data_IF_234908958886
#
_entry.id   IF_234908958886
#
_cell.length_a   1.000
_cell.length_b   1.000
_cell.length_c   1.000
_cell.angle_alpha   90.00
_cell.angle_beta   90.00
_cell.angle_gamma   90.00
#
_symmetry.space_group_name_H-M   'P 1'
#
loop_
_entity.id
_entity.type
_entity.pdbx_description
1 polymer ?
#
# COMPACT_ATOMS: atom_id res chain seq x y z
N UNK A 1 -6.56 -5.03 5.35
CA UNK A 1 -5.06 -5.20 5.54
C UNK A 1 -4.79 -3.95 6.91
N UNK A 2 -5.05 -3.39 7.16
CA UNK A 2 -4.15 -2.84 8.80
C UNK A 2 -4.52 -3.83 9.57
N UNK A 3 -2.72 -3.68 10.02
CA UNK A 3 -2.35 -4.57 11.38
C UNK A 3 -2.44 -4.12 12.30
N UNK A 4 -3.56 -4.88 13.34
CA UNK A 4 -3.93 -4.23 15.04
C UNK A 4 -2.46 -4.15 15.41
N UNK A 5 -2.70 -3.48 16.68
CA UNK A 5 -1.49 -3.18 17.59
C UNK A 5 -1.57 -4.92 18.21
N UNK A 6 -0.13 -5.60 18.27
CA UNK A 6 0.18 -6.43 19.20
C UNK A 6 -0.18 -7.75 17.73
N UNK A 7 -0.32 -7.33 17.13
CA UNK A 7 0.00 -8.74 15.94
C UNK A 7 0.62 -9.27 15.63
N UNK A 8 1.48 -8.54 15.48
CA UNK A 8 3.26 -8.22 15.29
C UNK A 8 4.47 -8.30 16.34
N UNK A 9 5.28 -9.12 16.71
CA UNK A 9 6.02 -8.39 18.06
C UNK A 9 6.59 -7.46 17.58
N UNK A 10 7.11 -6.77 18.99
CA UNK A 10 8.12 -5.36 18.75
C UNK A 10 9.18 -5.59 17.81
N UNK A 11 10.14 -6.71 18.22
CA UNK A 11 11.03 -6.33 16.76
C UNK A 11 10.74 -6.30 15.25
N UNK A 12 9.79 -6.79 14.83
CA UNK A 12 8.97 -7.05 13.95
C UNK A 12 8.74 -5.33 13.57
N UNK A 13 7.68 -5.10 14.36
CA UNK A 13 6.94 -3.43 14.31
C UNK A 13 8.04 -2.58 14.38
N UNK A 14 9.71 -2.28 14.96
CA UNK A 14 10.98 -1.59 15.19
C UNK A 14 10.64 -1.47 13.61
N UNK A 15 11.08 -2.87 13.43
CA UNK A 15 11.99 -2.69 11.96
C UNK A 15 11.16 -2.26 10.53
N UNK A 16 9.78 -2.65 10.76
CA UNK A 16 8.66 -2.01 9.82
C UNK A 16 8.67 -0.40 9.72
N UNK A 17 9.07 -0.10 10.90
CA UNK A 17 9.14 0.96 11.41
C UNK A 17 10.08 2.04 10.65
N UNK A 18 11.33 1.57 10.43
CA UNK A 18 12.53 1.91 10.18
C UNK A 18 12.35 2.02 8.95
N UNK A 19 11.86 1.29 8.27
CA UNK A 19 11.82 0.78 6.70
C UNK A 19 10.44 1.95 6.71
N UNK A 20 9.55 2.46 6.86
CA UNK A 20 8.59 3.19 6.59
C UNK A 20 9.30 4.72 6.73
N UNK A 21 9.80 4.93 7.63
CA UNK A 21 10.72 6.16 8.23
C UNK A 21 11.77 5.98 6.95
N UNK A 22 12.41 5.43 6.31
CA UNK A 22 13.88 5.20 5.52
C UNK A 22 12.47 5.65 4.21
N UNK A 23 11.28 4.87 3.81
CA UNK A 23 11.29 5.31 2.44
C UNK A 23 10.43 6.88 2.27
N UNK A 24 9.96 7.04 3.23
CA UNK A 24 9.16 8.49 3.86
C UNK A 24 10.29 9.80 3.42
N UNK A 25 11.54 9.22 3.66
CA UNK A 25 12.73 10.24 3.98
C UNK A 25 12.93 10.35 2.09
N UNK A 26 13.37 9.15 2.10
CA UNK A 26 13.49 9.46 0.46
C UNK A 26 12.61 9.84 -0.86
N UNK A 27 11.19 9.31 -0.14
CA UNK A 27 10.00 10.31 -0.79
C UNK A 27 9.96 11.44 -0.80
N UNK A 28 10.12 12.14 0.65
CA UNK A 28 9.86 13.69 1.06
C UNK A 28 11.32 14.87 0.03
N UNK A 29 12.55 13.82 -0.40
CA UNK A 29 13.45 14.49 -1.03
C UNK A 29 13.50 13.96 -3.00
N UNK A 30 12.91 13.15 -3.08
CA UNK A 30 11.81 13.20 -4.35
C UNK A 30 11.28 13.71 -4.38
N UNK A 31 10.54 13.67 -3.90
CA UNK A 31 8.69 14.63 -4.14
C UNK A 31 9.43 15.85 -4.48
N UNK A 32 10.62 16.48 -3.79
CA UNK A 32 10.97 17.88 -3.81
C UNK A 32 11.70 18.13 -5.45
N UNK A 33 11.63 17.19 -5.97
CA UNK A 33 12.87 17.18 -7.36
C UNK A 33 10.98 17.59 -8.54
N UNK A 34 10.38 17.16 -8.22
CA UNK A 34 8.88 16.84 -9.38
C UNK A 34 7.73 17.29 -8.17
N UNK A 35 7.60 17.82 -7.27
CA UNK A 35 6.52 19.10 -6.74
C UNK A 35 6.50 20.26 -7.42
N UNK A 36 5.86 20.53 -7.87
CA UNK A 36 5.02 22.09 -8.31
C UNK A 36 3.68 22.26 -7.67
N UNK A 37 3.44 23.46 -7.95
CA UNK A 37 2.75 24.25 -7.29
C UNK A 37 0.97 24.16 -7.67
N UNK A 38 0.97 23.07 -9.19
CA UNK A 38 -0.33 22.08 -9.47
C UNK A 38 0.19 20.82 -8.51
N UNK A 39 0.85 20.18 -8.19
CA UNK A 39 0.90 18.53 -8.13
C UNK A 39 0.29 18.59 -6.16
N UNK A 40 0.56 19.34 -5.65
CA UNK A 40 -0.47 19.88 -4.77
C UNK A 40 -1.37 19.66 -4.23
N UNK A 41 -2.55 20.25 -5.09
CA UNK A 41 -3.46 19.98 -4.79
C UNK A 41 -4.11 18.86 -5.36
N UNK A 42 -3.48 18.35 -6.53
CA UNK A 42 -3.82 16.93 -7.03
C UNK A 42 -3.42 15.20 -6.31
N UNK A 43 -1.95 15.38 -5.33
CA UNK A 43 -1.90 14.78 -4.06
C UNK A 43 -3.03 14.71 -2.83
N UNK A 44 -3.04 16.20 -2.94
CA UNK A 44 -4.40 15.51 -1.87
C UNK A 44 -5.79 15.70 -2.51
N UNK A 45 -6.56 15.77 -3.87
CA UNK A 45 -7.34 15.04 -4.51
C UNK A 45 -7.29 13.67 -4.18
N UNK A 46 -6.00 13.19 -4.38
CA UNK A 46 -6.20 11.56 -4.95
C UNK A 46 -5.90 11.00 -3.46
N UNK A 47 -5.21 11.99 -2.26
CA UNK A 47 -5.44 11.39 -1.11
C UNK A 47 -6.72 10.95 -0.67
N UNK A 48 -7.70 12.26 -0.82
CA UNK A 48 -8.97 12.06 -0.09
C UNK A 48 -9.70 11.28 -1.21
N UNK A 49 -9.62 10.63 -2.20
CA UNK A 49 -10.34 9.77 -2.75
C UNK A 49 -9.38 8.06 -2.47
N UNK A 50 -8.39 8.34 -1.87
CA UNK A 50 -7.69 6.24 -1.82
C UNK A 50 -8.49 6.65 -0.27
N UNK A 51 -8.28 7.91 0.67
CA UNK A 51 -9.36 7.35 2.19
C UNK A 51 -10.26 6.91 1.78
N UNK A 52 -11.29 7.67 1.14
CA UNK A 52 -12.41 7.29 0.80
C UNK A 52 -12.21 5.89 0.05
N UNK A 53 -11.92 5.70 -0.68
CA UNK A 53 -12.25 3.88 -1.61
C UNK A 53 -11.57 2.82 -0.12
N UNK A 54 -10.70 3.27 0.84
CA UNK A 54 -9.86 2.67 1.39
C UNK A 54 -11.18 2.33 2.57
N UNK A 55 -12.14 3.01 2.86
CA UNK A 55 -13.65 2.52 3.74
C UNK A 55 -14.13 2.15 3.20
N UNK A 56 -14.42 1.45 1.81
CA UNK A 56 -15.09 0.95 1.10
C UNK A 56 -14.09 -0.79 1.52
N UNK A 57 -15.19 -1.42 2.70
CA UNK A 57 -14.65 -2.05 2.95
C UNK A 57 -15.62 -3.50 2.80
N UNK A 58 -15.23 -5.01 2.07
CA UNK A 58 -15.49 -5.79 1.69
C UNK A 58 -15.58 -6.93 2.69
N UNK A 59 -16.72 -7.83 3.13
CA UNK A 59 -16.72 -8.96 3.76
C UNK A 59 -16.11 -9.84 3.67
N UNK A 60 -14.84 -10.36 3.86
CA UNK A 60 -14.00 -11.58 3.26
C UNK A 60 -14.14 -13.02 4.04
N UNK A 61 -13.54 -14.11 3.64
CA UNK A 61 -13.53 -15.30 4.31
C UNK A 61 -12.69 -15.33 5.66
N UNK A 62 -13.74 -16.15 6.77
CA UNK A 62 -12.95 -16.44 7.96
C UNK A 62 -13.80 -14.65 8.80
N UNK A 63 -14.61 -13.94 8.48
CA UNK A 63 -14.66 -12.73 9.48
C UNK A 63 -13.43 -11.68 8.96
N UNK A 64 -12.64 -11.72 8.19
CA UNK A 64 -11.82 -10.80 7.66
C UNK A 64 -12.85 -9.44 6.72
N UNK A 65 -11.96 -8.29 6.75
CA UNK A 65 -12.49 -7.05 5.51
C UNK A 65 -11.24 -7.36 4.56
N UNK A 66 -11.60 -7.12 3.81
CA UNK A 66 -10.50 -6.77 2.14
C UNK A 66 -11.06 -5.18 1.91
N UNK A 67 -10.17 -4.50 1.93
CA UNK A 67 -10.47 -3.27 1.40
C UNK A 67 -9.32 -2.57 0.20
N UNK A 68 -9.44 -2.02 -0.46
CA UNK A 68 -8.75 -1.62 -1.78
C UNK A 68 -7.54 -0.59 -1.09
N UNK A 69 -6.39 -0.42 -1.74
CA UNK A 69 -4.97 -0.23 -1.46
C UNK A 69 -4.73 1.23 -1.97
N UNK A 70 -5.31 1.83 -2.91
CA UNK A 70 -4.44 2.49 -3.62
C UNK A 70 -3.17 3.35 -4.37
N UNK A 71 -2.56 2.34 -3.49
CA UNK A 71 -1.07 2.69 -4.05
C UNK A 71 -0.43 2.58 -5.48
N UNK A 72 -0.82 1.63 -6.03
CA UNK A 72 -0.59 2.05 -7.46
C UNK A 72 -1.30 2.69 -8.56
N UNK A 73 -2.20 3.24 -7.82
CA UNK A 73 -3.58 4.44 -8.55
C UNK A 73 -2.50 5.89 -8.10
N UNK A 74 -2.08 6.25 -6.76
CA UNK A 74 -1.36 6.69 -6.41
C UNK A 74 0.28 7.23 -7.03
N UNK A 75 1.07 5.59 -7.23
CA UNK A 75 2.15 6.04 -8.54
C UNK A 75 2.33 6.63 -9.75
N UNK A 76 0.69 5.82 -10.38
CA UNK A 76 0.51 6.19 -11.77
C UNK A 76 0.36 7.91 -11.84
N UNK A 77 -0.90 8.44 -11.06
CA UNK A 77 -0.98 9.54 -11.02
C UNK A 77 0.28 11.04 -10.78
N UNK A 78 0.85 10.56 -9.34
CA UNK A 78 1.27 11.59 -8.89
C UNK A 78 2.98 11.15 -9.15
N UNK A 79 3.33 10.23 -9.95
CA UNK A 79 4.77 9.11 -9.32
C UNK A 79 5.06 8.36 -8.42
N UNK A 80 5.97 7.83 -7.77
CA UNK A 80 6.31 6.97 -6.62
C UNK A 80 6.70 7.43 -5.33
N UNK A 81 7.16 8.59 -5.60
CA UNK A 81 7.77 9.71 -4.20
C UNK A 81 6.25 10.28 -3.86
N UNK A 82 5.32 10.88 -4.85
CA UNK A 82 4.30 11.90 -3.81
C UNK A 82 3.35 10.98 -3.60
N UNK A 83 3.38 10.26 -4.96
CA UNK A 83 2.14 8.74 -4.14
C UNK A 83 2.68 7.72 -2.84
N UNK A 84 3.62 7.97 -2.36
CA UNK A 84 4.00 7.23 -1.58
C UNK A 84 3.49 7.99 -0.59
N UNK A 85 3.83 9.21 -0.49
CA UNK A 85 3.76 10.47 1.03
C UNK A 85 1.62 10.81 0.92
N UNK A 86 1.30 10.46 -0.37
CA UNK A 86 -0.23 10.56 -0.32
C UNK A 86 -0.86 9.16 0.46
N UNK A 87 -0.64 8.24 0.47
CA UNK A 87 -0.90 6.72 0.72
C UNK A 87 -0.15 6.91 2.36
N UNK A 88 0.61 7.24 2.82
CA UNK A 88 0.92 7.64 4.03
C UNK A 88 0.60 8.56 4.90
N UNK A 89 -0.17 9.61 4.12
CA UNK A 89 -0.87 10.67 4.73
C UNK A 89 -2.17 9.96 5.26
N UNK A 90 -2.89 8.86 4.37
CA UNK A 90 -4.11 8.51 4.31
C UNK A 90 -4.11 7.65 5.87
N UNK A 91 -3.14 6.45 5.41
CA UNK A 91 -2.49 5.73 6.46
C UNK A 91 -2.50 6.28 8.30
N UNK A 92 -1.93 7.21 8.29
CA UNK A 92 -1.81 8.14 9.25
C UNK A 92 -3.04 8.48 10.23
N UNK A 93 -3.84 9.06 8.84
CA UNK A 93 -5.10 9.59 9.62
C UNK A 93 -5.89 8.31 9.78
N UNK A 94 -5.97 7.46 8.93
CA UNK A 94 -6.65 6.10 9.25
C UNK A 94 -6.62 5.50 10.90
N UNK A 95 -5.09 5.45 11.10
CA UNK A 95 -4.86 5.07 12.43
C UNK A 95 -5.09 6.03 13.62
N UNK A 96 -4.97 7.07 13.30
CA UNK A 96 -5.18 8.46 14.33
C UNK A 96 -6.68 8.87 14.63
N UNK A 97 -7.23 8.77 13.47
CA UNK A 97 -8.77 9.76 13.68
C UNK A 97 -9.81 8.11 13.54
N UNK A 98 -9.25 6.85 12.82
CA UNK A 98 -10.63 6.39 12.29
C UNK A 98 -10.04 5.11 13.52
N UNK A 99 -9.28 4.88 14.19
CA UNK A 99 -8.42 3.57 15.03
C UNK A 99 -8.54 2.39 13.99
N UNK A 100 -8.84 2.56 12.14
CA UNK A 100 -8.12 1.67 11.75
C UNK A 100 -6.59 1.34 11.28
N UNK A 101 -6.25 0.50 12.06
CA UNK A 101 -4.61 -0.12 12.31
C UNK A 101 -4.16 0.41 13.34
N UNK A 102 -3.19 -0.14 13.60
CA UNK A 102 -2.56 -0.54 15.37
C UNK A 102 -1.42 0.94 15.10
N UNK A 103 -1.20 1.93 16.22
CA UNK A 103 -0.35 2.59 16.56
C UNK A 103 1.29 2.37 16.34
N UNK A 104 1.58 1.30 17.13
CA UNK A 104 2.76 0.23 17.11
C UNK A 104 2.77 -0.89 15.63
N UNK A 105 2.13 -0.79 14.64
CA UNK A 105 1.95 -1.20 13.70
C UNK A 105 2.00 -0.42 12.56
N UNK A 106 2.10 0.84 12.75
CA UNK A 106 2.06 2.28 11.89
C UNK A 106 3.30 2.01 11.01
N UNK A 107 4.07 1.31 11.26
CA UNK A 107 5.16 1.23 9.97
C UNK A 107 4.77 0.14 9.29
N UNK A 108 4.63 -0.57 9.83
CA UNK A 108 4.05 -2.18 8.66
C UNK A 108 3.13 -1.45 8.15
N UNK A 109 2.20 -0.99 8.52
CA UNK A 109 0.81 -0.94 7.38
C UNK A 109 1.27 0.16 6.56
N UNK A 110 2.24 1.54 6.73
CA UNK A 110 2.85 2.11 5.70
C UNK A 110 4.43 1.69 4.81
N UNK A 111 4.93 0.57 5.30
CA UNK A 111 5.70 -0.44 4.43
C UNK A 111 4.73 -1.34 3.87
N UNK A 112 3.38 -1.72 3.63
CA UNK A 112 2.73 -3.04 3.11
C UNK A 112 1.60 -1.95 2.25
N UNK A 113 0.70 -0.87 2.41
CA UNK A 113 0.31 -0.13 2.08
C UNK A 113 0.76 0.92 1.29
N UNK A 114 1.61 1.62 1.70
CA UNK A 114 1.99 2.67 0.84
C UNK A 114 3.77 2.52 -0.24
N UNK A 115 4.59 1.80 0.63
CA UNK A 115 5.68 1.48 -0.26
C UNK A 115 5.77 0.39 -0.77
N UNK A 116 5.04 -1.01 -0.27
CA UNK A 116 5.36 -1.82 -1.39
C UNK A 116 4.42 -1.98 -3.02
N UNK A 117 2.81 -1.15 -2.97
CA UNK A 117 2.25 -1.17 -3.65
C UNK A 117 2.62 -0.20 -4.42
N UNK A 118 2.79 1.42 -4.07
CA UNK A 118 3.45 2.79 -4.63
C UNK A 118 4.57 1.54 -5.48
N UNK A 119 5.64 1.26 -5.08
CA UNK A 119 7.12 0.68 -5.68
C UNK A 119 6.88 -0.34 -6.62
N UNK A 120 5.71 -1.40 -6.48
CA UNK A 120 5.32 -2.58 -7.23
C UNK A 120 4.22 -2.41 -8.24
N UNK A 121 3.39 -0.99 -7.81
CA UNK A 121 2.42 -0.37 -8.65
C UNK A 121 3.51 0.11 -9.96
N UNK A 122 4.38 1.10 -9.33
CA UNK A 122 5.18 2.01 -10.49
C UNK A 122 6.07 1.50 -11.14
N UNK A 123 6.60 0.18 -11.10
CA UNK A 123 7.53 -0.60 -11.29
C UNK A 123 7.20 -1.24 -12.30
N UNK A 124 5.74 -2.29 -12.31
CA UNK A 124 5.02 -2.59 -13.04
C UNK A 124 4.10 -2.06 -14.78
N UNK A 125 3.45 -0.98 -13.70
CA UNK A 125 3.35 0.39 -15.12
C UNK A 125 4.13 0.72 -15.67
N UNK A 126 5.56 0.97 -15.47
CA UNK A 126 6.69 2.01 -16.02
C UNK A 126 7.40 0.55 -17.19
N UNK A 127 7.51 -0.74 -16.85
CA UNK A 127 7.46 -1.96 -17.64
C UNK A 127 6.59 -2.36 -18.44
N UNK A 128 5.24 -2.03 -18.63
CA UNK A 128 4.52 -3.03 -19.27
C UNK A 128 3.99 -1.62 -20.02
N UNK A 129 4.03 -0.53 -19.62
CA UNK A 129 3.51 0.96 -20.71
C UNK A 129 4.87 0.85 -21.85
N UNK A 130 6.16 0.32 -21.36
CA UNK A 130 7.21 0.75 -22.34
C UNK A 130 7.22 -0.53 -23.43
N UNK A 131 6.69 -1.18 -22.90
CA UNK A 131 6.67 -2.26 -24.25
C UNK A 131 4.98 -2.71 -25.00
N UNK A 132 4.53 -1.82 -25.01
CA UNK A 132 3.00 -1.40 -25.24
C UNK A 132 3.19 -0.13 -26.56
N UNK A 133 2.63 -0.07 -27.59
CA UNK A 133 2.18 0.74 -28.26
C UNK A 133 1.67 1.86 -27.87
N UNK A 134 1.64 3.50 -28.28
CA UNK A 134 2.23 4.19 -27.68
C UNK A 134 0.47 4.60 -27.65
N UNK A 135 -0.39 4.75 -26.68
CA UNK A 135 -1.81 5.35 -27.05
C UNK A 135 -2.60 5.38 -25.58
N UNK A 136 -3.58 5.46 -25.47
CA UNK A 136 -4.37 5.51 -23.94
C UNK A 136 -5.00 4.19 -24.01
N UNK A 137 -5.09 2.84 -24.59
CA UNK A 137 -4.79 1.93 -24.05
C UNK A 137 -3.94 1.43 -23.95
N UNK A 138 -2.53 1.68 -23.83
CA UNK A 138 -1.27 1.45 -23.30
C UNK A 138 -1.52 1.63 -21.72
N UNK A 139 -1.98 2.72 -21.63
CA UNK A 139 -1.68 3.50 -20.31
C UNK A 139 -3.06 3.20 -19.17
N UNK A 140 -4.09 1.93 -19.89
CA UNK A 140 -5.12 2.03 -18.96
C UNK A 140 -4.70 0.84 -18.83
N UNK A 141 -3.72 -0.42 -19.67
CA UNK A 141 -3.82 -1.53 -19.25
C UNK A 141 -2.47 -1.60 -18.75
N UNK A 142 -1.53 -0.75 -18.70
CA UNK A 142 -0.40 -0.51 -17.83
C UNK A 142 -1.18 -0.68 -16.13
N UNK A 143 -1.72 0.60 -16.13
CA UNK A 143 -2.17 0.80 -14.64
C UNK A 143 -3.44 -0.09 -14.16
N UNK A 144 -3.96 -1.31 -14.67
CA UNK A 144 -4.70 -2.05 -14.55
C UNK A 144 -3.87 -3.05 -14.19
N UNK A 145 -2.74 -3.90 -15.16
CA UNK A 145 -1.63 -5.00 -14.11
C UNK A 145 -0.82 -4.12 -13.37
N UNK A 146 -0.50 -3.19 -13.27
CA UNK A 146 -0.15 -2.44 -11.93
C UNK A 146 -0.91 -2.46 -10.41
N UNK A 147 -2.11 -2.14 -10.59
CA UNK A 147 -2.91 -2.27 -9.49
C UNK A 147 -3.14 -3.90 -9.09
N UNK A 148 -3.36 -4.85 -10.01
CA UNK A 148 -3.44 -5.88 -9.95
C UNK A 148 -2.21 -6.85 -9.17
N UNK A 149 -1.20 -6.38 -9.93
CA UNK A 149 0.01 -7.19 -9.19
C UNK A 149 0.64 -6.60 -7.51
N UNK A 150 -0.18 -5.07 -7.44
CA UNK A 150 0.58 -4.62 -6.52
C UNK A 150 0.34 -4.45 -5.19
N UNK A 151 -1.38 -5.39 -5.06
CA UNK A 151 -2.00 -5.51 -3.77
C UNK A 151 -1.48 -7.31 -3.51
N UNK A 152 -1.18 -7.78 -4.03
CA UNK A 152 -1.20 -9.42 -3.90
C UNK A 152 0.31 -8.94 -3.41
N UNK A 153 0.86 -8.55 -3.79
CA UNK A 153 2.14 -8.25 -3.51
C UNK A 153 3.20 -7.63 -2.17
N UNK A 154 2.34 -6.77 -1.78
CA UNK A 154 1.58 -6.45 -0.54
C UNK A 154 1.08 -6.90 0.63
N UNK A 155 0.25 -8.28 0.26
CA UNK A 155 -0.26 -9.10 0.92
C UNK A 155 0.63 -10.16 1.27
N UNK A 156 1.44 -10.43 0.12
CA UNK A 156 2.90 -11.18 0.44
C UNK A 156 3.81 -10.76 1.56
N UNK A 157 4.10 -9.59 1.12
CA UNK A 157 4.89 -8.66 2.06
C UNK A 157 4.12 -8.90 3.57
N UNK A 158 3.32 -8.56 3.81
CA UNK A 158 2.78 -9.05 5.18
C UNK A 158 3.09 -10.25 5.72
N UNK A 159 2.17 -11.10 4.79
CA UNK A 159 2.53 -12.33 5.17
C UNK A 159 3.66 -13.23 5.77
N UNK A 160 4.71 -12.19 5.03
CA UNK A 160 6.26 -12.81 4.96
C UNK A 160 6.59 -12.06 6.96
N UNK A 161 6.36 -11.11 6.63
CA UNK A 161 6.22 -10.24 7.91
C UNK A 161 5.90 -11.13 9.65
N UNK A 162 4.45 -11.41 9.01
CA UNK A 162 3.52 -12.40 10.22
C UNK A 162 4.57 -13.73 10.24
N UNK A 163 5.17 -14.23 9.39
CA UNK A 163 5.76 -15.58 9.15
C UNK A 163 7.30 -15.28 10.25
N UNK A 164 7.68 -14.13 10.39
CA UNK A 164 8.96 -13.70 11.14
C UNK A 164 8.48 -13.41 12.40
N UNK A 165 7.20 -12.56 13.06
CA UNK A 165 7.04 -12.23 14.23
C UNK A 165 5.42 -12.33 14.72
N UNK A 166 4.43 -12.90 13.90
CA UNK A 166 3.34 -12.91 14.26
C UNK A 166 3.06 -13.28 15.89
N UNK A 167 2.03 -12.55 16.59
CA UNK A 167 1.91 -13.51 17.74
C UNK A 167 0.71 -14.03 17.98
N UNK A 168 -0.17 -14.42 17.08
CA UNK A 168 -1.35 -15.27 16.89
C UNK A 168 -0.90 -16.83 16.38
N UNK A 169 -2.16 -17.24 16.95
CA UNK A 169 -1.91 -18.93 16.78
C UNK A 169 -2.44 -19.21 15.59
N UNK A 170 -2.19 -18.37 14.61
CA UNK A 170 -2.58 -19.09 13.26
C UNK A 170 -1.35 -19.57 12.25
N UNK A 171 -1.38 -20.94 12.00
CA UNK A 171 -0.02 -20.89 10.51
C UNK A 171 0.04 -19.99 10.06
N UNK A 172 1.46 -19.93 9.79
CA UNK A 172 1.82 -18.87 8.92
C UNK A 172 1.62 -19.44 6.79
N UNK A 173 1.38 -20.40 7.06
CA UNK A 173 0.64 -20.81 5.94
C UNK A 173 -0.52 -20.63 5.18
N UNK A 174 -1.40 -21.16 6.61
CA UNK A 174 -2.79 -20.17 6.72
C UNK A 174 -3.21 -18.70 6.10
N UNK A 175 -2.37 -17.85 7.10
CA UNK A 175 -2.27 -16.57 6.55
C UNK A 175 -1.72 -16.43 5.12
N UNK A 176 -0.68 -16.52 4.68
CA UNK A 176 0.11 -16.62 2.59
C UNK A 176 -1.06 -16.84 2.38
N UNK A 177 -1.98 -18.31 2.37
CA UNK A 177 -2.80 -18.33 1.61
C UNK A 177 -4.17 -17.45 1.58
N UNK A 178 -4.89 -17.62 2.72
CA UNK A 178 -5.73 -15.85 3.17
C UNK A 178 -5.01 -14.85 2.85
N UNK A 179 -4.69 -14.19 2.91
CA UNK A 179 -3.99 -13.15 2.12
C UNK A 179 -3.67 -12.89 0.79
N UNK A 180 -2.97 -13.96 0.22
CA UNK A 180 -2.47 -13.86 -0.87
C UNK A 180 -4.22 -13.82 -1.99
N UNK A 181 -4.66 -15.17 -1.44
CA UNK A 181 -5.66 -15.06 -2.24
C UNK A 181 -6.80 -14.39 -2.88
N UNK A 182 -7.61 -13.82 -1.19
CA UNK A 182 -8.05 -12.84 -0.97
C UNK A 182 -7.90 -11.41 -1.54
N UNK A 183 -6.14 -11.27 -1.13
CA UNK A 183 -5.85 -9.52 -2.73
C UNK A 183 -6.33 -10.14 -3.57
N UNK A 184 -5.26 -10.74 -3.93
CA UNK A 184 -5.68 -11.30 -5.29
C UNK A 184 -6.88 -11.61 -6.31
N UNK A 185 -8.13 -11.16 -5.26
CA UNK A 185 -9.35 -10.86 -5.84
C UNK A 185 -9.76 -9.28 -5.76
N UNK A 186 -9.00 -8.83 -4.94
CA UNK A 186 -9.31 -7.26 -4.80
C UNK A 186 -8.31 -6.48 -5.45
N UNK A 187 -7.27 -6.90 -6.56
CA UNK A 187 -6.42 -6.19 -7.40
C UNK A 187 -6.97 -6.08 -8.16
#
# INVERSE_FOLDING_TARGET
MHIPDGFLNPPVAIAGGVVAIAAITLSVRGARRSADDRTAPLAGLAAAFIFAAQMINFPVAAGTSGHLLGGALAAVLLGPYLGLLAVTTVIVIQGLVFADGGLSALGLNITNMALVTTLVGWLVFTLVVSTLPRGRMSIIVSSVVAAFLSVPAAALAFSLEYAIGGTESIPAGQVLTAMTGIYSVIG
#
